data_IF_682773026896
#
_entry.id   IF_682773026896
#
_cell.length_a   1.000
_cell.length_b   1.000
_cell.length_c   1.000
_cell.angle_alpha   90.00
_cell.angle_beta   90.00
_cell.angle_gamma   90.00
#
_symmetry.space_group_name_H-M   'P 1'
#
loop_
_entity.id
_entity.type
_entity.pdbx_description
1 polymer ?
#
# COMPACT_ATOMS: atom_id res chain seq x y z
N UNK A 1 -12.62 6.18 44.55
CA UNK A 1 -12.80 4.47 44.55
C UNK A 1 -12.24 3.77 42.92
N UNK A 2 -14.00 4.28 42.97
CA UNK A 2 -14.16 3.37 41.33
C UNK A 2 -13.55 4.30 39.74
N UNK A 3 -13.28 5.44 40.12
CA UNK A 3 -12.40 5.66 39.18
C UNK A 3 -10.93 5.42 38.98
N UNK A 4 -10.35 5.28 39.81
CA UNK A 4 -8.82 4.98 39.91
C UNK A 4 -8.97 3.02 39.03
N UNK A 5 -10.00 2.78 39.55
CA UNK A 5 -9.76 0.89 39.09
C UNK A 5 -10.53 1.28 37.15
N UNK A 6 -11.05 2.32 37.06
CA UNK A 6 -11.46 2.36 35.43
C UNK A 6 -9.89 2.48 34.61
N UNK A 7 -9.33 3.65 35.19
CA UNK A 7 -7.89 4.26 34.81
C UNK A 7 -7.57 2.90 34.95
N UNK A 8 -6.72 2.14 35.81
CA UNK A 8 -5.70 1.32 35.41
C UNK A 8 -6.43 -0.25 34.63
N UNK A 9 -7.64 -0.19 34.18
CA UNK A 9 -8.06 -1.49 33.21
C UNK A 9 -7.94 -0.74 32.15
N UNK A 10 -7.89 0.46 31.39
CA UNK A 10 -7.85 1.22 30.44
C UNK A 10 -6.15 1.39 30.25
N UNK A 11 -5.17 1.63 31.47
CA UNK A 11 -3.71 0.91 30.92
C UNK A 11 -3.14 -0.08 31.03
N UNK A 12 -3.80 -0.90 31.38
CA UNK A 12 -3.57 -2.43 31.40
C UNK A 12 -4.03 -3.11 30.03
N UNK A 13 -4.86 -2.34 29.37
CA UNK A 13 -5.42 -3.42 28.03
C UNK A 13 -3.80 -2.91 26.42
N UNK A 14 -3.35 -4.13 26.38
CA UNK A 14 -3.01 -3.88 24.94
C UNK A 14 -3.14 -4.08 23.69
N UNK A 15 -3.82 -2.88 23.71
CA UNK A 15 -5.21 -2.93 22.48
C UNK A 15 -4.37 -1.95 21.26
N UNK A 16 -3.05 -1.76 20.90
CA UNK A 16 -2.83 -0.54 20.47
C UNK A 16 -2.10 -1.10 19.38
N UNK A 17 -2.38 -2.70 19.36
CA UNK A 17 -1.38 -3.30 18.36
C UNK A 17 -2.31 -3.38 16.86
N UNK A 18 -2.41 -2.44 15.68
CA UNK A 18 -2.42 -2.55 14.52
C UNK A 18 -1.87 -3.11 13.31
N UNK A 19 -2.92 -4.14 12.72
CA UNK A 19 -2.13 -4.99 11.65
C UNK A 19 -3.13 -4.24 10.10
N UNK A 20 -1.96 -4.03 9.55
CA UNK A 20 -2.03 -3.72 7.97
C UNK A 20 -2.57 -4.60 6.79
N UNK A 21 -3.09 -4.69 6.34
CA UNK A 21 -3.47 -6.31 5.50
C UNK A 21 -3.77 -5.41 3.98
N UNK A 22 -3.28 -5.91 2.75
CA UNK A 22 -4.47 -5.37 1.52
C UNK A 22 -3.89 -6.81 0.51
N UNK A 23 -5.63 -7.10 0.45
CA UNK A 23 -5.78 -8.61 -0.25
C UNK A 23 -5.05 -8.20 -2.00
N UNK A 24 -4.53 -7.38 -2.50
CA UNK A 24 -4.33 -6.92 -3.84
C UNK A 24 -2.61 -6.72 -3.62
N UNK A 25 -1.84 -7.67 -4.51
CA UNK A 25 -0.60 -7.61 -4.48
C UNK A 25 -0.06 -6.51 -5.45
N UNK A 26 -0.45 -5.39 -5.49
CA UNK A 26 0.06 -4.04 -6.37
C UNK A 26 0.66 -2.87 -5.75
N UNK A 27 1.61 -2.46 -6.65
CA UNK A 27 2.30 -1.75 -6.04
C UNK A 27 1.34 -0.69 -5.69
N UNK A 28 0.60 -0.06 -6.65
CA UNK A 28 -0.48 0.92 -6.20
C UNK A 28 -1.15 0.70 -4.71
N UNK A 29 -1.38 -0.08 -4.54
CA UNK A 29 -2.12 -0.51 -3.07
C UNK A 29 -1.08 -0.21 -1.84
N UNK A 30 0.09 -1.06 -1.95
CA UNK A 30 1.27 -1.20 -1.26
C UNK A 30 1.57 0.47 -0.77
N UNK A 31 2.14 1.40 -1.97
CA UNK A 31 1.71 2.92 -1.81
C UNK A 31 0.29 3.45 -0.83
N UNK A 32 -0.59 3.12 -1.30
CA UNK A 32 -1.68 3.22 -0.07
C UNK A 32 -1.79 2.80 1.40
N UNK A 33 -1.05 1.29 1.50
CA UNK A 33 -1.05 0.77 2.54
C UNK A 33 0.11 1.55 3.50
N UNK A 34 1.29 1.91 2.95
CA UNK A 34 2.25 2.77 3.17
C UNK A 34 1.85 3.94 3.92
N UNK A 35 0.71 5.03 3.29
CA UNK A 35 0.61 6.12 3.76
C UNK A 35 -0.44 6.02 5.29
N UNK A 36 -1.25 4.44 5.67
CA UNK A 36 -1.65 4.63 6.61
C UNK A 36 -0.66 3.86 7.64
N UNK A 37 0.28 3.54 7.72
CA UNK A 37 1.40 2.54 8.03
C UNK A 37 2.20 4.21 8.97
N UNK A 38 2.37 4.92 7.81
CA UNK A 38 3.18 6.29 8.30
C UNK A 38 2.45 6.78 9.33
N UNK A 39 1.04 7.34 8.94
CA UNK A 39 0.02 8.11 9.63
C UNK A 39 0.01 7.48 10.78
N UNK A 40 -0.71 6.42 11.22
CA UNK A 40 -0.81 5.54 12.24
C UNK A 40 0.51 5.31 12.94
N UNK A 41 1.54 5.73 12.59
CA UNK A 41 2.89 5.17 13.06
C UNK A 41 3.19 6.48 14.27
N UNK A 42 3.03 7.52 13.24
CA UNK A 42 3.18 9.29 13.90
C UNK A 42 2.14 9.12 14.93
N UNK A 43 0.59 9.17 14.77
CA UNK A 43 0.20 9.00 16.12
C UNK A 43 0.74 8.29 17.01
N UNK A 44 1.50 7.55 17.16
CA UNK A 44 2.40 6.71 17.97
C UNK A 44 2.40 5.26 18.33
N UNK A 45 1.47 4.85 17.32
CA UNK A 45 0.49 3.22 17.25
C UNK A 45 1.32 2.16 17.17
N UNK A 46 1.43 1.05 17.63
CA UNK A 46 2.21 -0.50 17.27
C UNK A 46 2.05 -0.79 16.00
N UNK A 47 2.60 -1.04 14.74
CA UNK A 47 1.91 -1.35 13.82
C UNK A 47 2.84 -2.68 12.64
N UNK A 48 1.63 -3.50 12.62
CA UNK A 48 2.79 -4.73 11.67
C UNK A 48 2.24 -4.58 10.49
N UNK A 49 2.60 -4.26 9.09
CA UNK A 49 2.35 -3.80 8.03
C UNK A 49 2.80 -5.62 7.07
N UNK A 50 1.79 -5.92 6.25
CA UNK A 50 2.19 -7.01 5.81
C UNK A 50 2.31 -6.55 4.76
N UNK A 51 3.56 -6.56 3.59
CA UNK A 51 3.82 -6.10 2.22
C UNK A 51 4.23 -6.74 1.36
N UNK A 52 4.27 -7.42 0.15
CA UNK A 52 5.54 -7.72 -0.87
C UNK A 52 6.25 -7.20 -1.11
N UNK A 53 5.72 -5.29 -0.80
CA UNK A 53 6.99 -4.36 -1.37
C UNK A 53 7.11 -3.80 -0.32
N UNK A 54 8.78 -4.48 0.72
CA UNK A 54 9.50 -3.67 1.59
C UNK A 54 9.46 -2.48 1.14
N UNK A 55 10.09 -1.26 2.28
CA UNK A 55 10.84 -0.52 2.42
C UNK A 55 11.80 -0.52 3.56
N UNK A 56 12.86 0.43 3.24
CA UNK A 56 13.46 0.52 3.68
C UNK A 56 13.85 0.77 5.60
N UNK A 57 13.19 2.36 5.35
CA UNK A 57 13.01 3.34 6.60
C UNK A 57 11.78 2.86 7.24
N UNK A 58 11.98 2.03 8.28
CA UNK A 58 11.13 2.12 9.42
C UNK A 58 10.96 2.65 10.41
N UNK A 59 9.88 3.11 11.02
CA UNK A 59 9.47 3.58 12.33
C UNK A 59 10.14 2.71 13.35
N UNK A 60 10.63 2.87 14.59
CA UNK A 60 10.63 1.56 15.64
C UNK A 60 9.39 0.79 16.32
N UNK A 61 8.35 1.32 16.04
CA UNK A 61 7.34 1.26 16.01
C UNK A 61 6.60 0.28 14.73
N UNK A 62 6.94 0.16 14.03
CA UNK A 62 6.79 -0.89 13.00
C UNK A 62 7.44 -2.05 12.54
N UNK A 63 6.15 -2.28 12.36
CA UNK A 63 6.73 -4.17 11.93
C UNK A 63 6.74 -4.66 10.46
N UNK A 64 7.22 -4.95 9.77
CA UNK A 64 6.83 -5.54 9.01
C UNK A 64 7.62 -7.10 8.27
N UNK A 65 6.07 -7.24 7.71
CA UNK A 65 5.85 -8.74 7.01
C UNK A 65 5.92 -8.73 5.79
N UNK A 66 7.54 -9.14 5.53
CA UNK A 66 7.97 -9.11 3.78
C UNK A 66 7.31 -10.63 3.30
N UNK A 67 6.24 -10.62 2.28
CA UNK A 67 5.89 -11.36 1.39
C UNK A 67 6.05 -11.66 0.29
N UNK A 68 7.54 -10.92 -0.61
CA UNK A 68 7.73 -10.96 -2.14
C UNK A 68 7.46 -12.29 -2.54
N UNK A 69 8.14 -13.52 -2.28
CA UNK A 69 8.12 -14.56 -2.85
C UNK A 69 6.51 -15.34 -2.91
N UNK A 70 5.63 -14.29 -2.36
CA UNK A 70 4.68 -14.82 -3.16
C UNK A 70 4.03 -13.96 -4.16
N UNK A 71 4.55 -13.01 -4.67
CA UNK A 71 4.52 -12.58 -5.88
C UNK A 71 4.91 -13.83 -7.13
N UNK A 72 5.97 -14.50 -6.83
CA UNK A 72 7.50 -15.40 -7.30
C UNK A 72 5.85 -16.72 -7.82
N UNK A 73 5.23 -16.55 -7.36
CA UNK A 73 4.42 -17.65 -7.57
C UNK A 73 2.97 -17.63 -7.48
N UNK A 74 2.66 -16.39 -8.33
CA UNK A 74 1.36 -15.81 -8.93
C UNK A 74 1.76 -16.23 -10.44
N UNK A 75 0.66 -17.13 -11.11
CA UNK A 75 1.11 -17.38 -12.21
C UNK A 75 0.94 -16.31 -13.25
N UNK A 76 2.13 -15.71 -13.89
CA UNK A 76 1.81 -14.88 -15.09
C UNK A 76 0.74 -15.20 -15.73
N UNK A 77 -0.14 -14.48 -15.15
CA UNK A 77 -1.52 -14.04 -16.10
C UNK A 77 -0.67 -13.59 -16.91
N UNK A 78 -0.79 -14.30 -17.97
CA UNK A 78 0.26 -13.74 -19.44
C UNK A 78 -0.45 -12.66 -19.71
N UNK A 79 -0.38 -11.51 -20.22
CA UNK A 79 -0.13 -9.99 -20.55
C UNK A 79 -0.19 -10.77 -22.05
N UNK A 80 -0.81 -11.70 -22.34
CA UNK A 80 -1.55 -12.29 -23.76
C UNK A 80 -2.36 -11.12 -24.32
N UNK A 81 -2.05 -10.04 -24.05
CA UNK A 81 -3.02 -8.37 -25.11
C UNK A 81 -1.72 -8.49 -25.60
N UNK A 82 -1.38 -9.52 -26.88
CA UNK A 82 -1.53 -8.64 -28.00
C UNK A 82 -0.68 -7.23 -28.12
N UNK A 83 0.31 -7.29 -28.68
CA UNK A 83 1.22 -6.26 -29.42
C UNK A 83 0.13 -5.41 -30.31
N UNK A 84 -0.40 -4.78 -30.01
CA UNK A 84 -0.79 -3.55 -30.50
C UNK A 84 -0.28 -2.34 -30.24
N UNK A 85 0.08 -1.60 -31.18
CA UNK A 85 1.47 -0.74 -30.92
C UNK A 85 0.12 0.33 -30.18
N UNK A 86 0.47 1.05 -28.47
CA UNK A 86 0.24 1.97 -27.81
C UNK A 86 -0.14 3.01 -28.64
N UNK A 87 -1.87 3.08 -29.01
CA UNK A 87 -1.79 4.33 -29.53
C UNK A 87 -1.58 5.38 -29.11
N UNK A 88 -0.32 6.64 -29.95
CA UNK A 88 0.29 7.98 -29.20
C UNK A 88 -1.43 8.27 -29.12
N UNK A 89 -2.13 8.63 -27.85
CA UNK A 89 -2.72 9.57 -27.25
C UNK A 89 -2.59 11.12 -28.31
N UNK A 90 -1.20 11.80 -27.81
CA UNK A 90 -0.11 12.56 -28.74
C UNK A 90 -0.03 12.92 -29.72
N UNK A 91 -0.07 11.82 -30.56
CA UNK A 91 0.04 11.88 -32.10
C UNK A 91 -1.50 12.33 -32.72
N UNK A 92 -2.46 12.23 -32.03
CA UNK A 92 -3.86 12.07 -32.90
C UNK A 92 -4.42 13.72 -33.22
N UNK A 93 -3.72 14.30 -32.67
CA UNK A 93 -3.98 15.73 -32.31
C UNK A 93 -3.40 16.83 -33.53
N UNK A 94 -2.47 16.63 -33.84
CA UNK A 94 -1.73 17.27 -35.21
C UNK A 94 -1.76 16.99 -36.53
N UNK A 95 -2.39 16.03 -36.79
CA UNK A 95 -2.59 15.87 -38.02
C UNK A 95 -4.30 16.50 -38.97
N UNK A 96 -5.21 16.94 -38.14
CA UNK A 96 -5.99 17.66 -38.41
C UNK A 96 -6.01 18.68 -38.86
N UNK A 97 -5.35 19.84 -38.53
CA UNK A 97 -5.09 20.97 -38.25
C UNK A 97 -4.45 21.89 -39.68
N UNK A 98 -3.77 20.92 -40.72
CA UNK A 98 -3.79 21.32 -41.81
C UNK A 98 -4.30 20.95 -43.05
N UNK A 99 -5.49 21.28 -43.17
CA UNK A 99 -5.72 21.13 -45.05
C UNK A 99 -5.55 22.82 -45.36
N UNK A 100 -5.32 23.27 -46.03
CA UNK A 100 -4.54 24.20 -46.96
C UNK A 100 -6.04 25.26 -47.66
N UNK A 101 -6.86 26.06 -47.50
CA UNK A 101 -7.38 27.12 -48.38
C UNK A 101 -6.83 27.82 -49.15
#
# INVERSE_FOLDING_TARGET
MKLLLLLSLVYASDAYRILVVFPTLGKSHSILGQGFVDTLSQAGHEITYITPFPYEKLPANVQQINISSVMDNIPEQESSEQALPKPNFFQRNITSQSSPV
#
